data_IF_683393312620
#
_entry.id   IF_683393312620
#
_cell.length_a   1.000
_cell.length_b   1.000
_cell.length_c   1.000
_cell.angle_alpha   90.00
_cell.angle_beta   90.00
_cell.angle_gamma   90.00
#
_symmetry.space_group_name_H-M   'P 1'
#
loop_
_entity.id
_entity.type
_entity.pdbx_description
1 polymer ?
#
# COMPACT_ATOMS: atom_id res chain seq x y z
N UNK A 1 7.43 10.28 -20.97
CA UNK A 1 7.90 9.54 -20.53
C UNK A 1 7.53 8.91 -19.33
N UNK A 2 6.88 9.47 -18.36
CA UNK A 2 5.81 9.01 -17.05
C UNK A 2 4.51 8.09 -17.42
N UNK A 3 4.17 8.06 -18.81
CA UNK A 3 3.13 6.97 -19.28
C UNK A 3 3.85 5.42 -19.64
N UNK A 4 4.99 5.50 -20.33
CA UNK A 4 5.22 4.36 -20.50
C UNK A 4 6.02 4.14 -19.30
N UNK A 5 6.35 4.21 -18.60
CA UNK A 5 7.23 3.67 -17.01
C UNK A 5 5.22 2.82 -15.73
N UNK A 6 4.64 3.88 -16.65
CA UNK A 6 3.64 3.56 -15.74
C UNK A 6 2.70 2.23 -16.13
N UNK A 7 2.46 1.84 -17.72
CA UNK A 7 2.67 1.00 -18.48
C UNK A 7 3.63 -0.50 -18.52
N UNK A 8 4.56 0.03 -18.26
CA UNK A 8 5.61 -0.85 -17.74
C UNK A 8 4.85 -1.86 -16.30
N UNK A 9 4.77 -0.73 -15.25
CA UNK A 9 4.47 -1.20 -14.08
C UNK A 9 3.01 -1.83 -14.07
N UNK A 10 2.34 -1.85 -14.55
CA UNK A 10 0.82 -2.38 -14.61
C UNK A 10 0.72 -3.37 -16.17
N UNK A 11 1.87 -3.61 -16.76
CA UNK A 11 2.08 -5.07 -17.59
C UNK A 11 2.14 -6.16 -16.90
N UNK A 12 1.06 -7.08 -16.93
CA UNK A 12 0.71 -8.18 -16.06
C UNK A 12 1.76 -9.22 -17.19
N UNK A 13 2.69 -8.95 -18.39
CA UNK A 13 3.02 -10.02 -18.79
C UNK A 13 5.05 -9.17 -19.15
N UNK A 14 4.62 -8.17 -18.33
CA UNK A 14 6.04 -7.28 -18.85
C UNK A 14 7.13 -7.50 -17.52
N UNK A 15 8.00 -6.40 -16.90
CA UNK A 15 9.10 -6.39 -16.14
C UNK A 15 8.67 -7.18 -14.96
N UNK A 16 7.47 -6.53 -14.32
CA UNK A 16 6.61 -7.00 -13.31
C UNK A 16 5.65 -8.01 -12.88
N UNK A 17 6.17 -8.69 -13.82
CA UNK A 17 5.14 -10.17 -13.91
C UNK A 17 4.93 -11.00 -12.78
N UNK A 18 5.91 -11.01 -12.11
CA UNK A 18 6.10 -12.63 -10.87
C UNK A 18 5.26 -11.03 -9.62
N UNK A 19 4.92 -9.84 -9.62
CA UNK A 19 4.74 -9.24 -8.59
C UNK A 19 3.14 -9.64 -9.45
N UNK A 20 2.58 -9.01 -10.14
CA UNK A 20 1.47 -9.25 -10.90
C UNK A 20 0.59 -10.97 -10.84
N UNK A 21 1.55 -11.93 -10.83
CA UNK A 21 1.29 -13.43 -10.34
C UNK A 21 0.76 -14.04 -9.29
N UNK A 22 1.48 -13.00 -8.46
CA UNK A 22 1.40 -13.10 -6.83
C UNK A 22 0.46 -12.07 -6.21
N UNK A 23 0.24 -11.25 -6.72
CA UNK A 23 -0.82 -10.48 -6.73
C UNK A 23 -2.28 -10.70 -5.69
N UNK A 24 -2.92 -11.67 -6.52
CA UNK A 24 -4.47 -11.93 -6.24
C UNK A 24 -4.18 -12.71 -4.76
N UNK A 25 -3.44 -13.63 -4.73
CA UNK A 25 -3.04 -14.25 -3.21
C UNK A 25 -2.82 -13.50 -2.39
N UNK A 26 -1.93 -12.33 -2.61
CA UNK A 26 -1.63 -11.35 -1.58
C UNK A 26 -2.45 -10.72 -1.09
N UNK A 27 -3.51 -10.16 -1.95
CA UNK A 27 -4.60 -9.23 -1.35
C UNK A 27 -5.55 -10.00 -0.80
N UNK A 28 -6.14 -11.43 -1.43
CA UNK A 28 -6.95 -12.35 -0.60
C UNK A 28 -6.53 -12.74 0.98
N UNK A 29 -5.53 -13.12 0.86
CA UNK A 29 -4.59 -12.96 2.16
C UNK A 29 -4.81 -11.83 3.23
N UNK A 30 -3.98 -10.65 2.35
CA UNK A 30 -4.28 -9.49 3.29
C UNK A 30 -6.37 -9.50 4.02
N UNK A 31 -6.22 -8.96 2.96
CA UNK A 31 -8.12 -8.84 3.36
C UNK A 31 -8.95 -9.81 4.44
N UNK A 32 -8.79 -11.23 4.20
CA UNK A 32 -9.35 -12.09 5.06
C UNK A 32 -8.37 -11.87 6.24
N UNK A 33 -7.32 -11.20 6.57
CA UNK A 33 -6.79 -11.24 8.11
C UNK A 33 -7.19 -9.47 8.12
N UNK A 34 -6.98 -8.57 7.57
CA UNK A 34 -7.97 -7.47 8.63
C UNK A 34 -9.32 -7.66 8.78
N UNK A 35 -9.98 -8.17 8.00
CA UNK A 35 -11.55 -9.23 8.19
C UNK A 35 -11.55 -9.68 9.54
N UNK A 36 -10.87 -10.32 9.53
CA UNK A 36 -10.58 -11.29 11.00
C UNK A 36 -10.38 -10.61 11.80
N UNK A 37 -9.38 -9.80 11.84
CA UNK A 37 -8.77 -9.46 13.29
C UNK A 37 -9.40 -7.87 13.43
N UNK A 38 -10.15 -7.21 12.36
CA UNK A 38 -10.62 -6.09 13.20
C UNK A 38 -11.94 -6.60 13.44
N UNK A 39 -12.25 -7.46 12.83
CA UNK A 39 -13.28 -8.44 13.13
C UNK A 39 -14.51 -7.65 12.51
N UNK A 40 -14.57 -7.26 11.10
CA UNK A 40 -15.33 -6.25 9.75
C UNK A 40 -16.39 -7.31 9.61
N UNK A 41 -17.81 -6.83 8.95
CA UNK A 41 -18.56 -7.44 7.93
C UNK A 41 -18.02 -8.29 6.83
N UNK A 42 -18.39 -8.85 6.55
CA UNK A 42 -18.19 -9.84 5.29
C UNK A 42 -19.23 -8.82 4.36
N UNK A 43 -18.99 -7.87 3.27
CA UNK A 43 -19.37 -6.73 2.79
C UNK A 43 -18.92 -6.50 1.47
N UNK A 44 -19.33 -5.99 0.10
CA UNK A 44 -19.00 -6.07 -1.23
C UNK A 44 -17.98 -5.05 -1.02
N UNK A 45 -17.57 -3.76 0.06
CA UNK A 45 -16.55 -3.11 0.34
C UNK A 45 -16.19 -3.25 2.04
N UNK A 46 -15.73 -4.63 2.48
CA UNK A 46 -14.62 -5.18 3.25
C UNK A 46 -14.48 -4.66 4.42
N UNK A 47 -13.29 -3.43 3.84
CA UNK A 47 -12.24 -2.53 4.32
C UNK A 47 -12.90 -0.79 4.33
N UNK A 48 -13.93 -1.09 4.17
CA UNK A 48 -14.31 1.04 4.62
C UNK A 48 -14.01 1.09 6.02
N UNK A 49 -13.91 2.10 5.92
CA UNK A 49 -13.34 3.32 6.71
C UNK A 49 -12.20 2.88 7.53
N UNK A 50 -11.42 1.42 7.67
CA UNK A 50 -9.82 1.25 7.52
C UNK A 50 -8.85 2.17 6.90
N UNK A 51 -8.38 2.45 7.50
CA UNK A 51 -6.91 3.32 7.18
C UNK A 51 -5.56 2.25 7.22
N UNK A 52 -5.18 2.21 5.86
CA UNK A 52 -3.93 1.75 5.74
C UNK A 52 -2.76 3.02 4.82
N UNK A 53 -1.86 2.53 5.53
CA UNK A 53 -0.65 2.86 4.87
C UNK A 53 0.44 1.76 4.37
N UNK A 54 0.25 1.96 3.31
CA UNK A 54 1.18 1.12 2.05
C UNK A 54 2.37 1.47 2.09
N UNK A 55 3.84 1.24 2.86
CA UNK A 55 4.83 1.95 2.61
C UNK A 55 5.91 0.87 1.50
N UNK A 56 6.64 1.68 0.43
CA UNK A 56 7.14 0.88 -0.38
C UNK A 56 6.13 0.70 -1.31
N UNK A 57 4.62 1.76 -1.64
CA UNK A 57 4.10 1.16 -2.39
C UNK A 57 4.05 1.32 -4.17
N UNK A 58 5.33 1.47 -4.79
CA UNK A 58 5.82 1.33 -5.78
C UNK A 58 4.34 2.29 -6.49
N UNK A 59 4.51 1.18 -7.67
CA UNK A 59 3.49 1.78 -8.97
C UNK A 59 2.01 1.67 -8.61
N UNK A 60 1.70 1.04 -6.94
CA UNK A 60 0.52 1.29 -6.61
C UNK A 60 -0.31 -0.40 -6.56
N UNK A 61 0.16 -1.10 -6.95
CA UNK A 61 -0.21 -2.56 -7.31
C UNK A 61 -0.88 -3.08 -5.83
N UNK A 62 -0.41 -2.48 -4.86
CA UNK A 62 -1.30 -3.51 -3.69
C UNK A 62 -2.01 -2.06 -2.72
N UNK A 63 -2.05 -1.06 -3.15
CA UNK A 63 -2.75 -0.22 -3.06
C UNK A 63 -3.61 0.13 -3.28
N UNK A 64 -3.89 0.02 -4.74
CA UNK A 64 -5.27 0.14 -5.49
C UNK A 64 -6.58 -0.75 -5.11
N UNK A 65 -6.06 -2.20 -4.91
CA UNK A 65 -6.85 -3.29 -4.29
C UNK A 65 -7.54 -2.95 -3.23
N UNK A 66 -6.93 -2.39 -1.96
CA UNK A 66 -7.15 -2.20 -0.78
C UNK A 66 -8.59 -1.33 -1.09
N UNK A 67 -8.09 -0.10 -1.90
CA UNK A 67 -8.79 1.26 -2.14
C UNK A 67 -10.18 0.58 -2.81
N UNK A 68 -10.06 -0.19 -3.54
CA UNK A 68 -11.08 -0.49 -4.01
C UNK A 68 -12.00 -1.76 -3.13
N UNK A 69 -11.67 -2.12 -2.19
CA UNK A 69 -12.18 -3.01 -0.72
C UNK A 69 -13.21 -2.01 -0.07
N UNK A 70 -12.31 -0.45 -0.14
CA UNK A 70 -13.44 0.41 0.27
C UNK A 70 -12.38 0.92 1.22
N UNK A 71 -10.74 0.53 2.06
CA UNK A 71 -9.98 1.16 2.17
C UNK A 71 -9.09 2.68 2.20
N UNK A 72 -9.34 3.35 3.19
CA UNK A 72 -8.88 4.82 2.97
C UNK A 72 -7.04 4.74 2.88
N UNK A 73 -6.72 4.67 1.82
CA UNK A 73 -5.17 4.56 1.54
C UNK A 73 -4.39 5.52 1.78
N UNK A 74 -3.55 5.31 2.30
CA UNK A 74 -1.94 6.43 2.17
C UNK A 74 -0.17 5.78 1.42
N UNK A 75 -0.26 5.26 0.65
CA UNK A 75 1.30 5.17 -0.03
C UNK A 75 2.21 5.95 0.19
N UNK A 76 3.29 5.48 0.52
CA UNK A 76 4.79 6.17 0.53
C UNK A 76 5.86 5.43 -0.04
N UNK A 77 6.57 6.19 -0.71
CA UNK A 77 7.78 4.86 -1.83
C UNK A 77 8.77 6.15 -1.30
N UNK A 78 10.06 6.02 -1.85
CA UNK A 78 11.07 7.15 -2.03
C UNK A 78 11.50 7.61 -3.45
N UNK A 79 11.55 6.49 -4.02
CA UNK A 79 11.21 7.26 -5.25
C UNK A 79 10.36 7.76 -5.90
N UNK A 80 10.19 8.92 -6.32
CA UNK A 80 9.89 9.69 -6.91
C UNK A 80 9.12 9.15 -8.54
N UNK A 81 9.96 8.52 -9.23
CA UNK A 81 9.11 8.31 -10.31
C UNK A 81 8.33 6.82 -10.09
N UNK A 82 7.99 6.08 -9.13
CA UNK A 82 7.12 5.23 -8.17
C UNK A 82 5.76 5.60 -8.08
N UNK A 83 6.05 7.11 -7.36
CA UNK A 83 4.83 7.78 -7.05
C UNK A 83 3.95 8.61 -8.38
N UNK A 84 4.92 9.31 -9.49
CA UNK A 84 4.06 9.24 -10.08
C UNK A 84 3.10 8.60 -11.10
N UNK A 85 3.83 7.19 -11.26
CA UNK A 85 3.09 6.24 -11.83
C UNK A 85 2.13 5.68 -10.86
N UNK A 86 1.76 5.72 -9.80
CA UNK A 86 0.77 5.65 -8.86
C UNK A 86 -0.27 6.23 -8.99
N UNK A 87 0.15 7.83 -9.11
CA UNK A 87 -1.09 8.92 -9.34
C UNK A 87 -1.69 8.50 -10.42
N UNK A 88 -0.63 8.30 -11.54
CA UNK A 88 -1.25 8.76 -12.71
C UNK A 88 -2.55 7.48 -13.27
N UNK A 89 -2.32 6.61 -12.48
CA UNK A 89 -2.77 5.27 -12.63
C UNK A 89 -3.82 5.19 -11.98
N UNK A 90 -3.82 5.26 -10.54
CA UNK A 90 -4.89 6.01 -9.79
C UNK A 90 -5.89 7.05 -9.87
N UNK A 91 -5.69 8.08 -10.78
CA UNK A 91 -6.28 9.27 -11.78
C UNK A 91 -6.82 8.26 -12.50
N UNK A 92 -6.14 7.53 -13.24
CA UNK A 92 -7.08 6.89 -14.45
C UNK A 92 -8.30 6.09 -14.57
N UNK A 93 -8.00 5.52 -13.36
CA UNK A 93 -8.99 4.64 -12.66
C UNK A 93 -10.35 5.01 -11.63
N UNK A 94 -9.84 7.03 -11.67
CA UNK A 94 -10.92 7.60 -10.60
C UNK A 94 -10.67 6.75 -8.94
N UNK A 95 -9.67 6.02 -9.05
CA UNK A 95 -9.11 5.69 -7.23
C UNK A 95 -9.04 6.76 -6.63
N UNK A 96 -9.37 7.38 -5.40
CA UNK A 96 -8.81 8.00 -4.28
C UNK A 96 -7.57 7.74 -3.40
N UNK A 97 -6.74 7.87 -3.95
CA UNK A 97 -5.44 7.44 -2.88
C UNK A 97 -4.56 8.49 -2.63
N UNK A 98 -3.93 8.29 -1.90
CA UNK A 98 -2.82 9.41 -1.27
C UNK A 98 -1.69 8.97 -1.68
N UNK A 99 -1.04 9.30 -2.35
CA UNK A 99 0.46 8.96 -2.74
C UNK A 99 1.60 10.30 -2.05
N UNK A 100 2.78 9.94 -1.35
CA UNK A 100 3.59 10.64 -1.26
C UNK A 100 5.29 10.24 -0.93
N UNK A 101 5.53 11.14 -1.97
CA UNK A 101 7.41 10.49 -2.42
C UNK A 101 7.93 10.79 -0.84
N UNK A 102 8.33 9.75 0.30
CA UNK A 102 8.84 9.96 1.31
C UNK A 102 9.19 8.64 2.09
N UNK A 103 10.58 8.67 3.23
CA UNK A 103 10.84 7.28 3.64
C UNK A 103 9.97 7.15 4.87
N UNK A 104 9.84 5.95 5.63
CA UNK A 104 9.32 6.14 6.93
C UNK A 104 9.74 6.79 7.64
N UNK A 105 11.26 7.28 7.80
CA UNK A 105 11.74 8.14 8.80
C UNK A 105 11.58 9.39 8.77
N UNK A 106 10.95 9.79 7.81
CA UNK A 106 10.85 11.14 7.29
C UNK A 106 9.30 11.68 6.99
N UNK A 107 8.70 10.88 6.89
CA UNK A 107 6.85 10.37 6.76
C UNK A 107 6.56 11.52 8.48
N UNK A 108 5.58 11.94 8.34
CA UNK A 108 5.32 12.86 9.13
C UNK A 108 3.81 13.28 8.92
N UNK A 109 2.62 12.66 10.30
CA UNK A 109 1.39 12.87 9.68
C UNK A 109 0.26 12.63 11.23
N UNK A 110 -0.29 13.27 11.40
CA UNK A 110 -1.47 12.56 12.48
C UNK A 110 -2.29 12.05 12.07
N UNK A 111 -2.56 11.54 11.20
CA UNK A 111 -3.18 10.29 10.74
C UNK A 111 -2.87 9.22 11.53
N UNK A 112 -3.78 8.39 11.96
CA UNK A 112 -3.24 7.61 12.76
C UNK A 112 -3.80 6.07 11.93
N UNK A 113 -2.91 4.96 11.24
CA UNK A 113 -3.56 3.55 10.46
C UNK A 113 -3.87 2.50 11.67
N UNK A 114 -5.16 1.98 10.92
CA UNK A 114 -5.32 0.52 11.44
C UNK A 114 -4.31 -0.99 10.74
N UNK A 115 -4.07 -0.32 9.60
CA UNK A 115 -2.74 -1.49 9.60
C UNK A 115 -1.92 -0.58 8.42
N UNK A 116 -0.32 -1.40 8.73
CA UNK A 116 0.32 -0.68 7.67
C UNK A 116 0.87 -1.74 7.04
N UNK A 117 1.06 -1.82 5.92
CA UNK A 117 1.86 -2.92 4.80
C UNK A 117 3.22 -2.49 4.64
N UNK A 118 4.35 -3.38 4.99
CA UNK A 118 5.35 -3.50 4.71
C UNK A 118 5.99 -4.81 3.64
N UNK A 119 5.45 -5.03 2.69
CA UNK A 119 5.37 -5.85 1.45
C UNK A 119 6.91 -5.72 0.84
N UNK A 120 7.44 -6.49 0.90
CA UNK A 120 8.69 -6.92 0.14
C UNK A 120 9.58 -5.59 0.50
N UNK A 121 9.89 -4.96 1.54
CA UNK A 121 10.76 -3.73 2.10
C UNK A 121 11.89 -4.06 3.06
N UNK A 122 11.55 -5.03 3.61
CA UNK A 122 12.41 -5.33 5.34
C UNK A 122 13.46 -5.68 4.89
N UNK A 123 13.89 -6.88 3.77
CA UNK A 123 14.83 -7.30 2.94
C UNK A 123 16.20 -5.89 2.35
N UNK A 124 15.30 -4.75 2.38
CA UNK A 124 15.89 -3.43 1.57
C UNK A 124 16.34 -2.40 2.77
N UNK A 125 16.40 -3.05 3.83
CA UNK A 125 16.37 -2.27 5.32
C UNK A 125 17.75 -1.83 6.05
N UNK A 126 18.62 -1.04 6.11
CA UNK A 126 19.62 -1.17 6.45
C UNK A 126 19.52 -1.66 8.16
N UNK A 127 18.61 -1.37 8.78
CA UNK A 127 18.27 -0.99 10.48
C UNK A 127 16.72 -1.69 10.27
N UNK A 128 16.48 -2.65 10.67
CA UNK A 128 14.90 -3.16 10.69
C UNK A 128 14.59 -2.54 12.26
N UNK A 129 15.15 -2.69 13.38
CA UNK A 129 14.32 -1.98 14.30
C UNK A 129 14.40 -0.59 14.37
N UNK A 130 15.08 0.10 13.72
CA UNK A 130 14.69 1.84 13.77
C UNK A 130 13.30 1.83 12.25
N UNK A 131 13.67 0.75 11.63
CA UNK A 131 12.33 0.64 10.85
C UNK A 131 11.16 0.74 11.13
N UNK A 132 10.85 -0.48 11.88
CA UNK A 132 9.68 -0.71 12.69
C UNK A 132 9.07 0.53 13.58
N UNK A 133 10.07 0.71 14.40
CA UNK A 133 9.81 2.18 15.68
C UNK A 133 9.47 3.24 14.16
N UNK A 134 9.62 3.63 13.30
CA UNK A 134 9.14 4.73 12.22
C UNK A 134 7.79 4.06 12.17
N UNK A 135 7.57 2.82 12.02
CA UNK A 135 6.21 2.66 11.58
C UNK A 135 5.23 2.49 12.56
N UNK A 136 5.56 2.28 13.78
CA UNK A 136 4.67 1.70 15.05
C UNK A 136 4.44 3.73 15.81
N UNK A 137 5.15 4.74 14.94
CA UNK A 137 4.38 6.01 15.16
C UNK A 137 3.47 6.06 14.72
N UNK A 138 2.94 5.68 13.65
CA UNK A 138 1.82 5.70 12.95
C UNK A 138 0.95 4.99 13.05
N UNK A 139 0.78 4.03 14.13
CA UNK A 139 -0.39 3.04 14.40
C UNK A 139 -1.35 3.18 14.93
N UNK A 140 -2.78 2.95 14.75
CA UNK A 140 -3.65 2.72 15.52
C UNK A 140 -3.99 2.21 16.87
N UNK A 141 -4.71 2.31 17.46
CA UNK A 141 -4.84 1.49 19.03
C UNK A 141 -5.16 -0.16 17.87
N UNK A 142 -6.06 -0.57 17.20
CA UNK A 142 -6.15 -1.38 16.68
C UNK A 142 -4.81 -2.06 15.56
N UNK A 143 -3.85 -1.49 15.65
CA UNK A 143 -2.75 -1.67 14.47
C UNK A 143 -2.89 -3.30 14.25
N UNK A 144 -2.50 -3.45 13.64
CA UNK A 144 -1.86 -5.05 13.07
C UNK A 144 -1.21 -4.26 12.05
N UNK A 145 -0.14 -5.42 11.66
CA UNK A 145 1.05 -5.34 11.04
C UNK A 145 1.20 -6.76 9.67
N UNK A 146 1.41 -6.18 8.48
CA UNK A 146 1.45 -6.65 7.64
C UNK A 146 2.46 -6.60 6.59
#
# INVERSE_FOLDING_TARGET
>A
KFSRIAEEWWNPTGKFKPLHKFNPIRISYIKDHIISTLNLKKQKKPLEKVKILDIGCGGGLLSEPMNRLGAEVTGIDASSKNIEVAKLHAKKNNLKIKYLCTSPEKFETETKFDVILNMEIIEHVEDVNHFIKCCDKHKSILFKKF
#
